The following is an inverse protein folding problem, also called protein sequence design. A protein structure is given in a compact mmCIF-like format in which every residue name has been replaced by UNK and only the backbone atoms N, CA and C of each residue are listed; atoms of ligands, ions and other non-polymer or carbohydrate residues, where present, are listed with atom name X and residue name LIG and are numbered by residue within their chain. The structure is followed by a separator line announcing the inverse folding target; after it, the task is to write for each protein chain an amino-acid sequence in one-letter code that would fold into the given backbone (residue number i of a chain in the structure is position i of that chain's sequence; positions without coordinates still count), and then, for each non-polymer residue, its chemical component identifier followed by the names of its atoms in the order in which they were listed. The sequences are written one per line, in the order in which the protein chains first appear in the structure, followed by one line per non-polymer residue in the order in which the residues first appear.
data_IF_775066456079
#
_entry.id   IF_775066456079
#
_cell.length_a   1.000
_cell.length_b   1.000
_cell.length_c   1.000
_cell.angle_alpha   90.00
_cell.angle_beta   90.00
_cell.angle_gamma   90.00
#
_symmetry.space_group_name_H-M   'P 1'
#
loop_
_entity.id
_entity.type
_entity.pdbx_description
1 polymer ?
#
# COMPACT_ATOMS: atom_id res chain seq x y z
N UNK A 1 0.29 16.32 0.02
CA UNK A 1 1.47 16.62 -0.70
C UNK A 1 1.04 16.20 -1.90
N UNK A 2 2.51 16.62 -3.29
CA UNK A 2 2.91 15.84 -4.63
C UNK A 2 3.37 14.40 -3.81
N UNK A 3 2.96 13.54 -3.95
CA UNK A 3 3.76 12.06 -3.70
C UNK A 3 3.32 11.28 -2.56
N UNK A 4 2.29 12.07 -2.10
CA UNK A 4 1.53 11.18 -0.85
C UNK A 4 0.73 10.19 -1.85
N UNK A 5 0.33 8.88 -1.01
CA UNK A 5 -0.50 8.24 -1.90
C UNK A 5 -1.88 7.76 -1.39
N UNK A 6 -2.53 7.87 -2.23
CA UNK A 6 -4.31 7.49 -1.95
C UNK A 6 -4.41 6.25 -2.14
N UNK A 7 -4.75 5.48 -0.86
CA UNK A 7 -5.33 3.78 -1.08
C UNK A 7 -6.89 3.71 -1.05
N UNK A 8 -7.03 2.96 -2.11
CA UNK A 8 -8.76 2.64 -2.59
C UNK A 8 -8.98 1.07 -1.73
N UNK A 9 -9.81 1.29 -0.41
CA UNK A 9 -10.56 0.25 0.12
C UNK A 9 -11.50 -0.46 -1.08
N UNK A 10 -11.42 -1.67 -0.38
CA UNK A 10 -12.47 -3.08 -1.41
C UNK A 10 -13.95 -2.54 -1.57
N UNK A 11 -14.30 -1.55 -0.58
CA UNK A 11 -15.49 -1.33 -0.79
C UNK A 11 -15.70 0.30 -1.28
N UNK A 12 -14.57 1.07 -1.35
CA UNK A 12 -14.36 2.04 -2.39
C UNK A 12 -14.00 3.05 -1.42
N UNK A 13 -13.35 3.11 -0.29
CA UNK A 13 -13.17 3.85 0.71
C UNK A 13 -11.63 5.05 0.19
N UNK A 14 -11.19 5.70 0.44
CA UNK A 14 -9.99 6.16 0.25
C UNK A 14 -9.06 6.79 1.50
N UNK A 15 -7.91 6.40 1.71
CA UNK A 15 -6.89 6.45 2.69
C UNK A 15 -5.89 7.08 2.68
N UNK A 16 -5.44 8.30 2.96
CA UNK A 16 -4.44 9.48 2.79
C UNK A 16 -3.26 8.03 3.08
N UNK A 17 -2.16 8.01 2.46
CA UNK A 17 -1.05 7.18 3.06
C UNK A 17 0.54 7.72 2.61
N UNK A 18 1.47 7.59 3.33
CA UNK A 18 2.56 8.15 3.12
C UNK A 18 3.45 7.06 2.58
N UNK A 19 4.14 7.02 1.99
CA UNK A 19 5.12 5.77 1.20
C UNK A 19 6.14 5.10 1.75
N UNK A 20 6.83 6.08 2.73
CA UNK A 20 7.88 6.34 3.62
C UNK A 20 7.89 5.39 4.71
N UNK A 21 6.63 5.73 5.46
CA UNK A 21 6.06 5.06 6.51
C UNK A 21 5.48 4.00 6.19
N UNK A 22 4.62 3.50 4.89
CA UNK A 22 4.13 2.30 4.56
C UNK A 22 5.42 1.26 4.41
N UNK A 23 6.52 1.63 3.55
CA UNK A 23 7.63 0.81 3.39
C UNK A 23 8.06 0.96 4.84
N UNK A 24 8.19 1.49 5.90
CA UNK A 24 8.73 0.99 7.44
C UNK A 24 8.32 -0.27 7.68
N UNK A 25 6.95 -0.20 7.86
CA UNK A 25 6.02 -0.90 8.64
C UNK A 25 5.61 -2.22 7.71
N UNK A 26 5.16 -2.19 6.63
CA UNK A 26 4.68 -3.35 5.60
C UNK A 26 6.12 -3.75 5.02
N UNK A 27 6.29 -5.65 5.16
CA UNK A 27 7.04 -5.89 4.45
C UNK A 27 7.21 -6.87 3.42
N UNK A 28 7.49 -6.96 2.09
CA UNK A 28 7.30 -7.27 0.45
C UNK A 28 6.93 -9.00 0.89
N UNK A 29 6.11 -9.57 0.33
CA UNK A 29 5.16 -10.55 0.33
C UNK A 29 5.89 -11.43 -1.25
N UNK A 30 6.66 -12.43 -1.14
CA UNK A 30 7.03 -12.89 -2.25
C UNK A 30 5.94 -13.89 -2.63
N UNK A 31 5.18 -13.17 -3.79
CA UNK A 31 4.48 -14.34 -4.04
C UNK A 31 5.02 -15.61 -4.98
N UNK A 32 5.30 -16.68 -4.74
CA UNK A 32 5.53 -17.92 -4.96
C UNK A 32 4.31 -18.24 -5.94
N UNK A 33 4.71 -18.25 -7.09
CA UNK A 33 3.84 -18.69 -8.51
C UNK A 33 3.34 -20.23 -8.11
N UNK A 34 3.07 -20.75 -7.51
CA UNK A 34 2.56 -22.20 -7.47
C UNK A 34 1.87 -22.45 -8.43
N UNK A 35 2.32 -23.21 -9.15
CA UNK A 35 1.15 -24.18 -9.90
C UNK A 35 0.90 -25.23 -9.37
#
# INVERSE_FOLDING_TARGET
NKGDWIIKGVKGEFYPCKPDIFELIYEEVEVSNGH
#
